data_IF_037508280552
#
_entry.id   IF_037508280552
#
_cell.length_a   1.000
_cell.length_b   1.000
_cell.length_c   1.000
_cell.angle_alpha   90.00
_cell.angle_beta   90.00
_cell.angle_gamma   90.00
#
_symmetry.space_group_name_H-M   'P 1'
#
loop_
_entity.id
_entity.type
_entity.pdbx_description
1 polymer ?
#
# COMPACT_ATOMS: atom_id res chain seq x y z
N UNK A 1 -4.43 -9.26 -6.51
CA UNK A 1 -4.66 -8.20 -5.24
C UNK A 1 -4.78 -8.80 -4.25
N UNK A 2 -5.26 -9.62 -3.23
CA UNK A 2 -5.95 -10.06 -2.15
C UNK A 2 -5.04 -10.62 -1.56
N UNK A 3 -4.26 -11.75 -2.41
CA UNK A 3 -2.98 -12.54 -1.77
C UNK A 3 -1.97 -11.79 -1.50
N UNK A 4 -1.15 -11.08 -2.17
CA UNK A 4 -0.01 -9.74 -1.42
C UNK A 4 -0.73 -9.65 -0.54
N UNK A 5 -1.81 -9.02 0.05
CA UNK A 5 -1.82 -8.35 1.58
C UNK A 5 -2.39 -8.85 2.46
N UNK A 6 -2.44 -10.68 2.07
CA UNK A 6 -2.37 -11.43 3.35
C UNK A 6 -0.69 -11.85 3.68
N UNK A 7 0.18 -12.06 2.77
CA UNK A 7 1.65 -11.90 2.86
C UNK A 7 2.21 -11.01 3.57
N UNK A 8 1.69 -10.00 3.59
CA UNK A 8 2.71 -8.70 4.56
C UNK A 8 1.95 -8.67 5.91
N UNK A 9 0.80 -9.09 5.74
CA UNK A 9 0.05 -8.77 7.21
C UNK A 9 0.94 -9.94 8.39
N UNK A 10 1.40 -11.13 7.76
CA UNK A 10 1.66 -12.58 8.48
C UNK A 10 3.12 -12.20 8.47
N UNK A 11 4.06 -10.89 7.99
CA UNK A 11 5.48 -10.70 8.39
C UNK A 11 5.60 -9.67 9.43
N UNK A 12 4.45 -8.45 8.80
CA UNK A 12 3.90 -7.93 9.92
C UNK A 12 3.42 -8.45 11.55
N UNK A 13 2.64 -9.24 11.64
CA UNK A 13 2.80 -9.98 12.90
C UNK A 13 3.76 -10.41 13.72
N UNK A 14 4.44 -11.50 12.59
CA UNK A 14 5.85 -11.91 13.35
C UNK A 14 6.99 -10.72 13.55
N UNK A 15 7.16 -9.76 12.96
CA UNK A 15 8.20 -8.78 13.68
C UNK A 15 7.48 -7.91 14.98
N UNK A 16 6.12 -7.56 15.08
CA UNK A 16 5.35 -7.00 16.14
C UNK A 16 5.41 -7.83 17.44
N UNK A 17 4.94 -9.44 16.89
CA UNK A 17 5.32 -10.68 18.43
C UNK A 17 6.77 -10.42 19.10
N UNK A 18 7.44 -10.57 18.11
CA UNK A 18 9.19 -10.79 18.25
C UNK A 18 9.50 -9.68 19.19
N UNK A 19 9.06 -8.57 18.21
CA UNK A 19 8.89 -7.14 18.93
C UNK A 19 9.07 -7.33 20.58
N UNK A 20 7.78 -7.60 21.12
CA UNK A 20 7.73 -7.79 21.88
C UNK A 20 7.71 -8.62 23.09
N UNK A 21 7.91 -10.13 22.35
CA UNK A 21 8.73 -11.04 22.86
C UNK A 21 9.90 -10.55 23.90
N UNK A 22 10.58 -9.73 22.98
CA UNK A 22 12.20 -9.44 23.22
C UNK A 22 12.49 -8.36 24.76
N UNK A 23 11.21 -7.56 24.25
CA UNK A 23 10.77 -6.49 25.36
C UNK A 23 10.46 -7.48 26.88
N UNK A 24 9.58 -7.83 26.50
CA UNK A 24 8.83 -8.60 27.71
C UNK A 24 10.44 -9.82 28.34
N UNK A 25 11.30 -10.06 27.86
CA UNK A 25 12.51 -10.80 28.42
C UNK A 25 13.43 -9.42 29.11
N UNK A 26 13.45 -8.58 28.28
CA UNK A 26 13.90 -7.30 28.68
C UNK A 26 13.34 -7.24 30.06
N UNK A 27 12.20 -6.73 30.00
CA UNK A 27 11.42 -6.52 31.35
C UNK A 27 11.74 -7.50 32.64
N UNK A 28 11.03 -8.69 32.08
CA UNK A 28 12.08 -10.02 33.07
C UNK A 28 13.04 -10.05 34.01
N UNK A 29 14.35 -9.76 32.92
CA UNK A 29 15.35 -10.00 33.24
C UNK A 29 15.81 -8.80 34.06
N UNK A 30 15.64 -7.21 33.56
CA UNK A 30 16.37 -6.51 34.29
C UNK A 30 15.19 -5.41 35.36
N UNK A 31 14.05 -6.23 35.57
CA UNK A 31 13.02 -5.89 36.59
C UNK A 31 13.01 -7.11 37.50
N UNK A 32 13.90 -7.86 37.45
CA UNK A 32 14.09 -9.03 37.96
C UNK A 32 13.53 -9.11 39.83
N UNK A 33 14.01 -7.73 40.36
CA UNK A 33 13.65 -7.60 41.49
C UNK A 33 12.07 -7.83 41.90
N UNK A 34 11.37 -7.15 41.03
CA UNK A 34 9.77 -6.88 40.75
C UNK A 34 8.91 -8.11 40.80
N UNK A 35 9.86 -9.22 40.06
CA UNK A 35 8.88 -10.63 39.59
C UNK A 35 9.38 -11.37 40.89
N UNK A 36 10.39 -11.13 41.55
CA UNK A 36 11.20 -12.12 42.93
C UNK A 36 10.26 -11.67 44.05
N UNK A 37 9.74 -10.61 44.14
CA UNK A 37 8.89 -10.10 45.47
C UNK A 37 7.45 -10.81 44.59
N UNK A 38 7.05 -11.14 44.19
CA UNK A 38 5.67 -11.56 43.39
C UNK A 38 5.97 -12.88 43.27
N UNK A 39 7.11 -13.56 43.49
CA UNK A 39 7.14 -15.10 43.59
C UNK A 39 7.20 -15.67 42.29
N UNK A 40 7.40 -15.08 41.10
CA UNK A 40 7.07 -15.54 39.66
C UNK A 40 8.65 -15.73 38.80
N UNK A 41 9.53 -16.06 40.19
CA UNK A 41 10.91 -16.49 39.46
C UNK A 41 11.15 -18.01 39.80
N UNK A 42 11.26 -18.62 38.71
CA UNK A 42 12.30 -19.84 38.91
C UNK A 42 13.38 -20.21 38.15
N UNK A 43 14.16 -21.45 38.95
CA UNK A 43 15.62 -21.82 38.36
C UNK A 43 15.47 -21.93 37.29
N UNK A 44 14.71 -22.48 36.91
CA UNK A 44 14.78 -22.93 35.23
C UNK A 44 14.33 -21.39 33.98
N UNK A 45 14.08 -20.85 34.25
CA UNK A 45 13.82 -19.34 33.95
C UNK A 45 15.35 -18.57 33.95
N UNK A 46 15.53 -18.30 35.07
CA UNK A 46 16.95 -18.09 35.27
C UNK A 46 18.22 -18.63 34.29
N UNK A 47 18.04 -20.08 34.58
CA UNK A 47 19.62 -20.13 33.80
C UNK A 47 19.44 -20.03 32.41
N UNK A 48 17.54 -20.14 31.54
CA UNK A 48 17.35 -19.92 30.19
C UNK A 48 18.03 -18.03 29.56
N UNK A 49 18.09 -17.68 30.82
CA UNK A 49 17.95 -15.76 30.98
C UNK A 49 19.77 -15.65 31.09
N UNK A 50 20.51 -16.58 31.58
CA UNK A 50 22.17 -16.19 31.64
C UNK A 50 22.62 -16.92 30.19
N UNK A 51 21.38 -17.59 29.62
CA UNK A 51 22.00 -18.02 28.29
C UNK A 51 21.76 -16.70 27.45
N UNK A 52 21.00 -16.57 27.36
CA UNK A 52 20.26 -15.45 26.77
C UNK A 52 21.59 -14.11 26.38
N UNK A 53 22.40 -14.09 28.10
CA UNK A 53 23.44 -13.04 27.92
C UNK A 53 24.32 -13.52 27.29
N UNK A 54 24.85 -14.66 27.59
CA UNK A 54 26.05 -14.94 26.73
C UNK A 54 25.99 -14.71 25.26
N UNK A 55 24.55 -14.91 24.52
CA UNK A 55 24.51 -14.62 23.36
C UNK A 55 24.53 -12.75 22.69
N UNK A 56 24.99 -12.49 23.73
CA UNK A 56 25.20 -10.87 23.59
C UNK A 56 24.01 -9.89 23.03
N UNK A 57 22.95 -10.26 22.87
CA UNK A 57 21.69 -9.80 22.62
C UNK A 57 21.19 -8.83 24.13
N UNK A 58 21.37 -9.77 25.19
CA UNK A 58 20.79 -9.50 26.65
C UNK A 58 21.96 -8.80 27.49
N UNK A 59 23.14 -8.80 27.08
CA UNK A 59 24.56 -8.09 27.61
C UNK A 59 24.32 -6.78 28.48
N UNK A 60 22.93 -6.11 27.42
CA UNK A 60 22.78 -4.77 28.28
C UNK A 60 21.42 -4.25 27.87
N UNK A 61 20.97 -3.53 29.00
CA UNK A 61 19.18 -3.28 28.66
C UNK A 61 18.84 -2.27 27.47
N UNK A 62 19.96 -1.51 27.15
CA UNK A 62 19.50 -0.63 26.13
C UNK A 62 19.86 -1.11 24.76
N UNK A 63 20.87 -1.90 24.59
CA UNK A 63 20.94 -3.19 23.68
C UNK A 63 19.72 -4.16 23.07
N UNK A 64 19.19 -4.47 24.06
CA UNK A 64 17.90 -5.10 23.76
C UNK A 64 16.38 -4.35 23.94
N UNK A 65 16.63 -3.66 24.34
CA UNK A 65 15.48 -2.14 23.64
C UNK A 65 15.76 -1.79 22.34
N UNK A 66 17.31 -1.70 21.93
CA UNK A 66 17.20 -1.15 20.36
C UNK A 66 17.26 -2.44 19.68
N UNK A 67 17.10 -3.68 19.81
CA UNK A 67 16.16 -4.65 19.02
C UNK A 67 15.03 -4.90 19.40
N UNK A 68 14.11 -4.63 20.35
CA UNK A 68 13.19 -4.24 20.10
C UNK A 68 12.72 -2.88 19.12
N UNK A 69 13.28 -2.23 19.63
CA UNK A 69 12.43 -0.77 18.87
C UNK A 69 12.70 -1.25 17.32
N UNK A 70 13.87 -1.71 17.28
CA UNK A 70 14.36 -2.13 15.61
C UNK A 70 13.22 -2.56 14.76
N UNK A 71 12.66 -3.85 15.76
CA UNK A 71 11.84 -4.78 14.98
C UNK A 71 10.77 -4.32 15.04
N UNK A 72 10.12 -3.06 15.80
CA UNK A 72 9.32 -2.54 16.23
C UNK A 72 8.76 -1.59 14.54
N UNK A 73 10.10 -1.05 14.55
CA UNK A 73 10.22 0.01 13.35
C UNK A 73 10.04 -0.67 12.11
N UNK A 74 10.82 -1.25 11.92
CA UNK A 74 10.65 -2.37 10.75
C UNK A 74 9.46 -2.94 10.29
N UNK A 75 8.60 -3.19 11.46
CA UNK A 75 7.19 -4.26 11.47
C UNK A 75 6.13 -2.88 10.95
N UNK A 76 6.37 -1.91 11.29
CA UNK A 76 5.85 -0.60 10.83
C UNK A 76 5.97 0.33 9.23
N UNK A 77 7.14 -0.50 9.08
CA UNK A 77 7.34 0.35 7.20
C UNK A 77 6.72 -0.50 6.95
N UNK A 78 7.31 -1.81 7.05
CA UNK A 78 6.10 -3.06 6.38
C UNK A 78 4.84 -2.49 5.95
N UNK A 79 3.72 -2.42 6.87
CA UNK A 79 2.51 -1.88 6.71
C UNK A 79 2.71 -0.58 6.67
N UNK A 80 3.20 0.48 5.94
CA UNK A 80 3.37 1.63 5.00
C UNK A 80 1.49 1.90 4.15
N UNK A 81 0.97 2.60 4.53
CA UNK A 81 -0.16 2.74 3.61
C UNK A 81 -0.72 3.82 3.72
N UNK A 82 -2.12 4.73 2.70
CA UNK A 82 -2.82 5.89 3.39
C UNK A 82 -3.51 6.28 4.75
N UNK A 83 -2.17 6.89 5.88
CA UNK A 83 -2.97 7.49 6.87
C UNK A 83 -3.42 8.69 6.54
N UNK A 84 -4.87 8.71 7.58
CA UNK A 84 -5.35 10.26 8.20
C UNK A 84 -4.20 11.05 8.31
N UNK A 85 -4.62 12.53 7.91
CA UNK A 85 -3.52 14.13 8.23
C UNK A 85 -3.69 13.66 9.64
N UNK A 86 -2.53 13.87 10.00
CA UNK A 86 -1.42 14.12 11.20
C UNK A 86 -1.22 15.26 11.72
N UNK A 87 -0.99 15.50 12.74
CA UNK A 87 -0.08 16.40 13.28
C UNK A 87 1.09 15.99 13.83
N UNK A 88 1.37 16.50 13.18
CA UNK A 88 3.56 16.48 12.78
C UNK A 88 4.04 17.12 14.39
N UNK A 89 3.47 18.37 14.88
CA UNK A 89 4.29 18.50 15.85
C UNK A 89 3.63 17.21 17.53
N UNK A 90 2.56 17.22 17.13
CA UNK A 90 2.24 15.73 18.58
C UNK A 90 3.03 14.58 17.94
N UNK A 91 3.45 14.05 17.36
CA UNK A 91 4.16 13.12 16.61
C UNK A 91 5.35 13.47 16.86
N UNK A 92 5.93 13.94 16.71
CA UNK A 92 7.54 14.19 17.15
C UNK A 92 7.54 14.56 18.90
N UNK A 93 6.96 14.98 19.36
CA UNK A 93 6.70 15.19 20.79
C UNK A 93 6.45 14.12 21.34
N UNK A 94 5.46 12.86 21.12
CA UNK A 94 5.25 11.75 21.32
C UNK A 94 6.56 11.25 21.17
N UNK A 95 6.91 10.91 20.04
CA UNK A 95 8.41 10.12 20.32
C UNK A 95 9.78 10.29 20.37
N UNK A 96 9.81 12.24 21.02
CA UNK A 96 10.92 12.53 21.98
C UNK A 96 11.01 12.28 23.45
N UNK A 97 9.86 12.78 23.49
CA UNK A 97 9.53 11.96 24.72
C UNK A 97 9.25 10.15 25.66
N UNK A 98 8.92 9.60 24.39
CA UNK A 98 8.81 8.22 24.21
C UNK A 98 10.22 7.62 24.28
N UNK A 99 10.69 8.38 23.48
CA UNK A 99 12.34 8.22 23.61
C UNK A 99 13.56 8.05 25.05
N UNK A 100 13.25 9.23 25.10
CA UNK A 100 14.21 9.57 26.55
C UNK A 100 13.34 8.99 27.60
N UNK A 101 11.92 8.22 27.41
CA UNK A 101 11.69 7.43 28.50
C UNK A 101 12.76 6.13 28.51
N UNK A 102 12.29 5.87 27.56
CA UNK A 102 12.74 4.24 26.76
C UNK A 102 13.99 4.32 26.96
N UNK A 103 14.79 5.04 26.88
CA UNK A 103 16.57 5.09 27.04
C UNK A 103 16.79 5.32 28.32
N UNK A 104 16.08 5.85 29.05
CA UNK A 104 16.59 5.90 30.53
C UNK A 104 16.57 4.89 31.25
N UNK A 105 17.20 4.69 32.26
CA UNK A 105 17.21 3.89 32.92
C UNK A 105 17.29 4.35 34.49
N UNK A 106 15.91 3.77 35.01
CA UNK A 106 16.13 4.29 36.28
C UNK A 106 16.46 3.84 37.44
N UNK A 107 16.73 4.25 38.42
CA UNK A 107 17.13 3.29 39.75
C UNK A 107 16.37 1.88 40.49
N UNK A 108 14.95 2.05 39.96
CA UNK A 108 14.19 1.29 40.68
C UNK A 108 13.46 0.32 39.42
N UNK A 109 13.34 -1.22 39.91
CA UNK A 109 12.85 -1.80 38.54
C UNK A 109 11.76 -1.87 38.38
N UNK A 110 10.78 -1.07 39.70
CA UNK A 110 9.19 -0.98 39.12
C UNK A 110 8.93 0.59 37.94
N UNK A 111 10.04 1.33 38.25
CA UNK A 111 10.09 2.53 37.59
C UNK A 111 10.73 2.08 36.37
N UNK A 112 11.57 1.46 36.29
CA UNK A 112 12.10 0.70 34.80
C UNK A 112 11.16 0.39 34.16
N UNK A 113 10.14 -0.60 34.22
CA UNK A 113 9.00 -1.10 33.83
C UNK A 113 8.19 -0.43 33.13
N UNK A 114 7.75 0.83 34.10
CA UNK A 114 6.68 1.93 33.88
C UNK A 114 7.09 2.64 32.60
N UNK A 115 8.86 3.22 32.68
CA UNK A 115 9.37 4.12 31.58
C UNK A 115 9.53 3.41 30.22
N UNK A 116 9.85 1.69 30.64
CA UNK A 116 10.30 1.13 29.43
C UNK A 116 8.74 1.14 28.34
N UNK A 117 8.25 0.45 29.47
CA UNK A 117 6.73 0.19 28.53
C UNK A 117 6.23 1.73 28.34
N UNK A 118 6.07 2.77 28.52
CA UNK A 118 5.30 3.76 28.49
C UNK A 118 6.10 4.62 27.13
N UNK A 119 7.67 4.15 27.31
CA UNK A 119 8.42 5.03 26.43
C UNK A 119 8.22 4.15 25.14
N UNK A 120 8.56 2.92 24.93
CA UNK A 120 7.40 1.97 23.87
C UNK A 120 6.41 1.88 23.42
N UNK A 121 5.62 2.07 24.05
CA UNK A 121 4.46 2.31 23.47
C UNK A 121 4.17 3.72 22.33
N UNK A 122 4.74 5.38 23.55
CA UNK A 122 4.80 6.25 22.62
C UNK A 122 5.60 6.52 21.32
N UNK A 123 7.05 5.88 21.93
CA UNK A 123 7.67 5.57 19.77
C UNK A 123 7.11 4.52 18.63
N UNK A 124 5.87 3.56 19.56
CA UNK A 124 5.77 2.64 18.56
C UNK A 124 4.31 3.78 18.27
N UNK A 125 3.59 4.77 18.95
CA UNK A 125 2.69 5.13 18.02
C UNK A 125 3.13 6.12 17.29
N UNK A 126 4.51 6.78 17.27
CA UNK A 126 5.03 7.75 16.73
C UNK A 126 5.28 7.31 15.20
N UNK A 127 5.77 6.17 15.16
CA UNK A 127 6.04 5.39 14.17
C UNK A 127 5.62 4.88 13.42
N UNK A 128 4.14 4.41 14.00
CA UNK A 128 2.89 3.70 13.23
C UNK A 128 2.31 4.91 12.36
N UNK A 129 2.30 6.34 12.88
CA UNK A 129 2.13 7.41 12.66
C UNK A 129 2.65 8.19 11.38
N UNK A 130 4.17 7.99 11.68
CA UNK A 130 4.72 8.15 10.63
C UNK A 130 4.77 6.91 9.16
N UNK A 131 4.65 5.67 9.60
CA UNK A 131 4.81 4.96 8.36
C UNK A 131 3.40 4.63 7.63
N UNK A 132 2.68 5.18 8.11
CA UNK A 132 0.96 5.36 7.72
C UNK A 132 0.86 6.44 6.56
N UNK A 133 2.04 7.70 6.87
CA UNK A 133 2.19 9.26 6.03
C UNK A 133 3.21 9.00 5.04
N UNK A 134 3.99 7.58 5.12
CA UNK A 134 5.36 8.08 4.37
C UNK A 134 4.56 7.71 2.95
N UNK A 135 4.49 8.48 1.99
CA UNK A 135 4.47 8.12 0.59
C UNK A 135 4.77 6.67 0.28
N UNK A 136 3.95 5.54 0.42
CA UNK A 136 4.31 4.74 -0.02
C UNK A 136 4.97 4.49 -1.16
N UNK A 137 6.34 4.17 -1.45
CA UNK A 137 7.12 3.64 -2.89
C UNK A 137 6.48 2.11 -3.56
N UNK A 138 5.27 1.89 -3.27
CA UNK A 138 4.71 0.90 -3.77
C UNK A 138 3.58 1.54 -4.55
N UNK A 139 2.66 2.13 -4.34
CA UNK A 139 0.96 2.34 -5.11
C UNK A 139 1.39 3.43 -6.10
N UNK A 140 2.05 4.45 -5.63
CA UNK A 140 1.85 5.62 -6.78
C UNK A 140 2.86 5.10 -7.91
N UNK A 141 3.63 4.02 -7.89
CA UNK A 141 4.27 3.35 -9.13
C UNK A 141 3.45 2.21 -10.12
N UNK A 142 2.41 2.00 -9.08
CA UNK A 142 1.67 0.94 -9.56
C UNK A 142 0.92 1.41 -10.60
N UNK A 143 -0.25 2.22 -10.88
CA UNK A 143 -0.74 2.78 -11.98
C UNK A 143 0.01 3.09 -13.18
N UNK A 144 1.20 3.35 -12.62
CA UNK A 144 2.53 3.51 -14.17
C UNK A 144 3.04 2.41 -14.52
N UNK A 145 3.03 1.91 -13.82
CA UNK A 145 4.13 0.00 -13.21
C UNK A 145 3.13 -0.79 -14.64
N UNK A 146 1.50 -0.92 -14.10
CA UNK A 146 0.80 -1.47 -15.14
C UNK A 146 0.21 -1.15 -16.24
N UNK A 147 0.94 -0.09 -16.93
CA UNK A 147 0.93 0.06 -18.36
C UNK A 147 1.26 -0.60 -19.25
N UNK A 148 0.76 -0.98 -20.65
CA UNK A 148 0.67 -1.95 -21.24
C UNK A 148 1.01 -0.75 -22.94
N UNK A 149 1.87 -1.99 -23.65
CA UNK A 149 2.36 -0.82 -24.80
C UNK A 149 1.08 -1.67 -25.75
N UNK A 150 0.22 -0.45 -26.48
CA UNK A 150 -0.48 -0.33 -27.50
C UNK A 150 -0.32 -0.28 -29.40
N UNK A 151 -1.15 -0.65 -29.65
CA UNK A 151 -0.70 -0.62 -30.85
C UNK A 151 -0.92 1.00 -31.73
N UNK A 152 0.63 1.15 -32.34
CA UNK A 152 1.25 2.41 -32.34
C UNK A 152 0.43 2.54 -33.85
N UNK A 153 0.66 1.48 -35.00
CA UNK A 153 -0.16 1.57 -36.02
C UNK A 153 -0.99 1.57 -36.66
N UNK A 154 -1.54 2.57 -37.81
CA UNK A 154 -2.95 2.79 -38.19
C UNK A 154 -3.35 1.21 -38.85
N UNK A 155 -3.84 0.14 -38.95
CA UNK A 155 -4.06 -0.69 -39.64
C UNK A 155 -5.75 -1.08 -40.11
N UNK A 156 -5.26 -0.19 -41.57
CA UNK A 156 -6.67 0.11 -42.27
C UNK A 156 -6.35 -0.91 -43.06
N UNK A 157 -7.77 -1.79 -43.50
CA UNK A 157 -8.72 -2.64 -44.12
C UNK A 157 -10.21 -2.01 -45.01
N UNK A 158 -10.65 -2.89 -45.63
CA UNK A 158 -11.73 -2.36 -46.34
C UNK A 158 -12.85 -2.56 -45.03
N UNK A 159 -13.17 -3.48 -44.09
CA UNK A 159 -13.75 -3.30 -43.22
C UNK A 159 -13.25 -2.68 -41.56
N UNK A 160 -11.67 -2.85 -41.75
CA UNK A 160 -11.60 -1.69 -40.43
C UNK A 160 -12.37 -0.63 -40.10
N UNK A 161 -12.39 -0.41 -38.71
CA UNK A 161 -12.50 0.64 -37.97
C UNK A 161 -11.56 0.93 -37.18
N UNK A 162 -10.75 2.38 -37.53
CA UNK A 162 -9.57 3.14 -36.66
C UNK A 162 -9.76 4.11 -35.83
N UNK A 163 -10.02 4.18 -34.52
CA UNK A 163 -10.28 5.16 -33.69
C UNK A 163 -8.42 5.73 -32.92
N UNK A 164 -8.43 7.33 -33.14
CA UNK A 164 -6.99 7.32 -32.66
C UNK A 164 -6.98 7.39 -30.90
N UNK A 165 -5.88 6.93 -30.47
CA UNK A 165 -6.19 7.10 -28.89
C UNK A 165 -4.85 7.69 -28.49
N UNK A 166 -4.81 7.72 -27.01
CA UNK A 166 -3.80 8.92 -26.30
C UNK A 166 -3.48 7.47 -25.21
N UNK A 167 -2.43 7.18 -25.22
CA UNK A 167 -2.14 5.82 -23.98
C UNK A 167 -0.46 6.23 -23.22
N UNK A 168 -0.57 6.08 -21.91
CA UNK A 168 0.52 6.19 -21.35
C UNK A 168 1.05 4.46 -21.10
N UNK A 169 2.82 4.54 -21.98
CA UNK A 169 3.81 3.39 -21.70
C UNK A 169 5.14 4.01 -20.78
N UNK A 170 5.91 3.66 -20.13
CA UNK A 170 7.24 3.60 -19.59
C UNK A 170 6.98 5.46 -19.13
N UNK A 171 5.97 5.76 -18.28
CA UNK A 171 6.07 7.45 -18.08
C UNK A 171 5.56 8.39 -19.49
N UNK A 172 5.66 7.46 -20.65
CA UNK A 172 5.39 8.64 -21.73
C UNK A 172 4.55 8.36 -22.47
N UNK A 173 3.80 9.51 -22.86
CA UNK A 173 2.46 9.59 -23.60
C UNK A 173 2.81 8.83 -25.13
N UNK A 174 2.19 8.01 -25.39
CA UNK A 174 2.25 8.00 -26.98
C UNK A 174 1.11 8.00 -27.39
N UNK A 175 1.03 7.87 -29.06
CA UNK A 175 -0.16 8.57 -29.57
C UNK A 175 -0.70 6.96 -30.20
N UNK A 176 -1.63 6.42 -30.37
CA UNK A 176 -1.53 4.75 -30.55
C UNK A 176 -3.09 4.97 -31.46
N UNK A 177 -3.32 4.07 -31.89
CA UNK A 177 -4.78 3.58 -32.42
C UNK A 177 -5.51 1.92 -32.09
N UNK A 178 -6.46 2.36 -31.65
CA UNK A 178 -7.53 1.28 -31.25
C UNK A 178 -8.49 0.79 -32.66
N UNK A 179 -7.77 -0.68 -33.26
CA UNK A 179 -8.11 -0.73 -34.58
C UNK A 179 -9.20 -1.88 -34.46
N UNK A 180 -10.20 -2.11 -34.83
CA UNK A 180 -11.81 -2.85 -35.10
C UNK A 180 -11.32 -3.48 -36.11
N UNK A 181 -10.23 -4.34 -36.79
CA UNK A 181 -9.65 -4.58 -37.98
C UNK A 181 -10.83 -5.97 -38.32
N UNK A 182 -11.73 -6.18 -37.50
CA UNK A 182 -13.15 -7.61 -38.30
C UNK A 182 -14.18 -6.59 -37.43
N UNK A 183 -15.02 -5.93 -37.68
CA UNK A 183 -16.57 -5.14 -36.88
C UNK A 183 -17.60 -6.75 -36.71
N UNK A 184 -17.35 -7.50 -37.88
CA UNK A 184 -18.36 -8.23 -37.87
C UNK A 184 -18.30 -9.25 -36.91
N UNK A 185 -17.58 -9.27 -35.93
CA UNK A 185 -17.79 -10.53 -34.65
C UNK A 185 -18.15 -9.51 -33.89
N UNK A 186 -19.25 -8.97 -33.53
CA UNK A 186 -19.89 -7.82 -32.63
C UNK A 186 -18.76 -7.11 -32.05
N UNK A 187 -19.09 -5.95 -32.23
CA UNK A 187 -18.18 -4.89 -31.04
C UNK A 187 -19.03 -4.51 -30.15
N UNK A 188 -18.71 -4.67 -28.80
CA UNK A 188 -19.36 -4.17 -27.62
C UNK A 188 -18.25 -2.81 -26.69
N UNK A 189 -19.24 -1.80 -26.29
CA UNK A 189 -18.22 -0.84 -25.80
C UNK A 189 -19.46 -0.16 -24.48
N UNK A 190 -18.66 -0.59 -23.41
CA UNK A 190 -19.52 -0.88 -22.05
C UNK A 190 -18.64 0.31 -21.37
N UNK A 191 -19.65 1.14 -20.11
CA UNK A 191 -19.35 2.38 -19.47
C UNK A 191 -20.25 2.81 -19.21
N UNK A 192 -20.49 3.72 -17.88
CA UNK A 192 -21.36 4.39 -17.01
C UNK A 192 -21.58 5.42 -17.73
N UNK A 193 -23.07 6.19 -17.80
CA UNK A 193 -23.72 7.01 -18.07
C UNK A 193 -22.81 8.42 -18.01
N UNK A 194 -22.41 9.15 -19.38
CA UNK A 194 -21.60 10.12 -19.30
C UNK A 194 -20.07 9.95 -19.77
N UNK A 195 -20.11 8.91 -19.69
CA UNK A 195 -18.73 8.06 -19.51
C UNK A 195 -17.70 8.41 -21.44
N UNK A 196 -18.85 9.48 -22.24
CA UNK A 196 -17.87 9.88 -23.31
C UNK A 196 -18.42 9.24 -24.32
N UNK A 197 -19.03 7.69 -24.52
CA UNK A 197 -18.87 7.04 -25.40
C UNK A 197 -19.33 6.95 -27.06
N UNK A 198 -20.41 7.96 -26.54
CA UNK A 198 -20.91 8.33 -27.98
C UNK A 198 -20.08 9.23 -28.98
N UNK A 199 -19.53 10.19 -28.25
CA UNK A 199 -18.45 10.88 -28.69
C UNK A 199 -17.14 10.16 -29.45
N UNK A 200 -16.81 9.80 -28.11
CA UNK A 200 -15.27 9.19 -29.07
C UNK A 200 -15.06 7.50 -29.37
N UNK A 201 -16.37 7.15 -29.52
CA UNK A 201 -16.46 5.50 -30.24
C UNK A 201 -17.56 5.44 -30.83
N UNK A 202 -18.31 5.65 -30.70
CA UNK A 202 -19.73 5.71 -31.06
C UNK A 202 -19.82 6.47 -32.27
N UNK A 203 -20.28 7.68 -32.34
CA UNK A 203 -19.73 8.49 -33.65
C UNK A 203 -18.50 8.03 -34.88
N UNK A 204 -17.38 8.09 -34.64
CA UNK A 204 -16.45 8.04 -35.63
C UNK A 204 -16.79 6.79 -36.23
N UNK A 205 -17.02 5.20 -35.39
CA UNK A 205 -17.40 4.33 -35.60
C UNK A 205 -18.99 4.08 -36.83
N UNK A 206 -20.42 4.47 -36.51
CA UNK A 206 -21.16 5.08 -37.06
C UNK A 206 -20.42 5.50 -38.67
N UNK A 207 -19.66 6.92 -38.22
CA UNK A 207 -19.15 7.79 -39.88
C UNK A 207 -18.55 6.71 -40.80
N UNK A 208 -17.25 5.95 -40.40
CA UNK A 208 -17.01 5.10 -40.79
C UNK A 208 -17.37 4.18 -41.54
N UNK A 209 -18.22 3.10 -40.69
CA UNK A 209 -19.10 2.49 -41.60
C UNK A 209 -19.82 3.09 -42.64
N UNK A 210 -20.73 4.33 -42.37
CA UNK A 210 -21.13 4.76 -43.66
C UNK A 210 -20.53 5.21 -44.61
N UNK A 211 -19.30 5.76 -44.60
CA UNK A 211 -18.08 6.07 -45.28
C UNK A 211 -18.07 4.56 -46.30
N UNK A 212 -18.12 3.41 -45.27
CA UNK A 212 -18.18 2.14 -46.12
C UNK A 212 -19.07 1.44 -47.23
N UNK A 213 -19.87 2.18 -47.00
CA UNK A 213 -21.72 1.79 -47.52
C UNK A 213 -22.15 0.95 -46.99
N UNK A 214 -21.72 0.11 -45.35
CA UNK A 214 -22.98 -0.67 -44.63
C UNK A 214 -24.16 -0.17 -44.34
N UNK A 215 -25.08 -1.46 -44.79
CA UNK A 215 -26.41 -0.71 -43.72
C UNK A 215 -26.54 -0.61 -42.32
N UNK A 216 -27.37 0.13 -41.60
CA UNK A 216 -26.99 -0.30 -39.93
C UNK A 216 -28.19 0.03 -39.64
N UNK A 217 -28.70 -0.38 -38.33
CA UNK A 217 -29.93 -0.23 -37.70
C UNK A 217 -29.48 0.39 -36.35
N UNK A 218 -29.91 1.62 -36.20
CA UNK A 218 -29.36 2.81 -35.07
C UNK A 218 -30.71 2.68 -34.57
N UNK A 219 -30.61 2.20 -32.81
CA UNK A 219 -31.39 2.04 -31.62
C UNK A 219 -31.43 3.32 -30.75
N UNK A 220 -31.57 4.31 -30.97
CA UNK A 220 -30.97 5.39 -29.98
C UNK A 220 -32.09 5.93 -28.87
N UNK A 221 -32.35 5.45 -27.73
CA UNK A 221 -33.14 5.69 -26.88
C UNK A 221 -33.51 6.53 -26.15
N UNK A 222 -32.10 7.87 -26.27
CA UNK A 222 -32.05 8.92 -24.84
C UNK A 222 -31.74 10.64 -25.44
N UNK A 223 -31.90 10.58 -26.49
CA UNK A 223 -31.38 12.08 -27.76
C UNK A 223 -30.78 11.13 -29.10
N UNK A 224 -31.18 12.19 -29.50
CA UNK A 224 -30.88 11.57 -31.51
C UNK A 224 -29.35 12.09 -31.68
N UNK A 225 -28.76 11.93 -31.01
CA UNK A 225 -27.05 12.03 -31.17
C UNK A 225 -26.62 11.17 -32.21
N UNK A 226 -26.73 9.75 -32.02
CA UNK A 226 -26.06 9.11 -33.04
C UNK A 226 -27.26 9.09 -34.33
N UNK A 227 -28.38 9.11 -34.58
CA UNK A 227 -29.18 9.13 -35.29
C UNK A 227 -29.19 10.81 -36.63
N UNK A 228 -28.66 11.53 -35.75
CA UNK A 228 -27.84 12.95 -36.38
C UNK A 228 -26.90 12.21 -37.38
N UNK A 229 -25.92 11.83 -36.68
CA UNK A 229 -24.71 11.72 -37.58
C UNK A 229 -25.14 10.29 -38.63
N UNK A 230 -25.90 9.33 -38.63
CA UNK A 230 -25.94 8.68 -39.65
C UNK A 230 -26.96 9.70 -40.94
N UNK A 231 -27.77 10.18 -40.37
CA UNK A 231 -28.09 10.68 -41.37
C UNK A 231 -27.45 12.49 -42.27
N UNK A 232 -26.41 12.70 -41.32
CA UNK A 232 -26.10 13.74 -41.97
C UNK A 232 -24.64 13.35 -42.92
N UNK A 233 -23.60 12.27 -42.40
CA UNK A 233 -22.67 11.54 -42.96
C UNK A 233 -22.93 10.95 -44.65
N UNK A 234 -23.55 11.43 -44.98
CA UNK A 234 -24.01 11.22 -46.69
C UNK A 234 -23.72 11.77 -47.45
#
# INVERSE_FOLDING_TARGET
MATNKQEYEKIYFFLVISSYVILTINLFYYAQPVFSASGLTHPALLKIMLGLREGGIFRTPLRTKAWAFLLMVISHVVRSGKGKQVNWWLVGAFFVVGLVLYAVRPRTAATYMVTTVTGFVMCAWAVAMVSRNLHSFRRADNDVNETFEQCDELISTPDSINIPTKYQYKKKIHNGWINVVNPFRATMVLGVPGSGKSYSVYNPFIEQMVEKGYSMFVYDYKFPDLTEVVYNET
#
